data_IF_037182435673
#
_entry.id   IF_037182435673
#
_cell.length_a   1.000
_cell.length_b   1.000
_cell.length_c   1.000
_cell.angle_alpha   90.00
_cell.angle_beta   90.00
_cell.angle_gamma   90.00
#
_symmetry.space_group_name_H-M   'P 1'
#
loop_
_entity.id
_entity.type
_entity.pdbx_description
1 polymer ?
#
# COMPACT_ATOMS: atom_id res chain seq x y z
N UNK A 1 -10.71 -11.69 41.94
CA UNK A 1 -10.35 -10.12 41.88
C UNK A 1 -9.22 -10.81 40.86
N UNK A 2 -8.20 -12.04 41.46
CA UNK A 2 -7.36 -11.86 40.84
C UNK A 2 -7.73 -12.32 39.02
N UNK A 3 -8.71 -13.15 38.59
CA UNK A 3 -9.36 -13.24 37.45
C UNK A 3 -9.71 -11.59 36.75
N UNK A 4 -10.04 -11.09 37.82
CA UNK A 4 -10.25 -9.27 37.04
C UNK A 4 -9.27 -8.96 36.66
N UNK A 5 -8.05 -8.70 37.04
CA UNK A 5 -6.98 -8.47 36.62
C UNK A 5 -6.52 -8.63 35.40
N UNK A 6 -6.33 -10.47 35.42
CA UNK A 6 -6.25 -11.06 34.17
C UNK A 6 -7.15 -10.81 32.76
N UNK A 7 -8.36 -10.47 33.13
CA UNK A 7 -9.16 -10.55 31.68
C UNK A 7 -9.00 -8.79 31.47
N UNK A 8 -8.80 -7.98 32.50
CA UNK A 8 -8.23 -6.43 31.47
C UNK A 8 -7.45 -6.65 30.30
N UNK A 9 -5.78 -7.40 31.18
CA UNK A 9 -5.26 -7.21 30.84
C UNK A 9 -5.04 -8.05 29.42
N UNK A 10 -5.67 -9.27 29.39
CA UNK A 10 -5.95 -9.89 28.01
C UNK A 10 -6.71 -8.91 26.58
N UNK A 11 -7.93 -8.91 27.79
CA UNK A 11 -8.58 -7.64 26.37
C UNK A 11 -7.85 -6.59 25.88
N UNK A 12 -6.81 -5.96 26.76
CA UNK A 12 -6.25 -5.09 26.50
C UNK A 12 -5.22 -5.65 25.17
N UNK A 13 -4.91 -6.71 25.35
CA UNK A 13 -3.84 -7.14 24.08
C UNK A 13 -4.21 -7.73 22.90
N UNK A 14 -5.73 -8.26 23.24
CA UNK A 14 -6.43 -8.52 22.41
C UNK A 14 -6.69 -7.38 21.70
N UNK A 15 -7.11 -6.39 22.06
CA UNK A 15 -7.42 -4.52 21.94
C UNK A 15 -6.57 -4.32 20.92
N UNK A 16 -5.57 -4.25 21.45
CA UNK A 16 -3.64 -4.00 20.63
C UNK A 16 -3.71 -4.64 19.25
N UNK A 17 -4.02 -5.83 19.24
CA UNK A 17 -3.21 -6.44 18.14
C UNK A 17 -4.39 -6.79 17.12
N UNK A 18 -5.92 -6.24 17.51
CA UNK A 18 -6.60 -6.10 16.54
C UNK A 18 -6.30 -5.28 16.19
N UNK A 19 -6.39 -3.70 16.72
CA UNK A 19 -5.64 -2.12 15.86
C UNK A 19 -4.16 -2.45 15.31
N UNK A 20 -3.94 -2.82 15.67
CA UNK A 20 -1.97 -3.64 14.65
C UNK A 20 -2.69 -4.34 13.74
N UNK A 21 -3.79 -5.09 13.66
CA UNK A 21 -4.03 -5.66 12.59
C UNK A 21 -5.03 -5.25 11.20
N UNK A 22 -5.44 -4.36 12.03
CA UNK A 22 -6.66 -2.84 11.51
C UNK A 22 -5.73 -1.94 10.32
N UNK A 23 -4.69 -1.45 11.53
CA UNK A 23 -3.79 -0.87 10.67
C UNK A 23 -3.06 -1.00 9.76
N UNK A 24 -2.53 -2.06 9.63
CA UNK A 24 -1.85 -3.10 8.23
C UNK A 24 -2.83 -3.35 7.28
N UNK A 25 -3.97 -3.21 7.65
CA UNK A 25 -4.88 -3.71 6.55
C UNK A 25 -5.00 -2.23 6.27
N UNK A 26 -5.37 -1.07 6.30
CA UNK A 26 -5.69 0.67 5.63
C UNK A 26 -4.40 0.87 5.41
N UNK A 27 -2.93 0.86 5.84
CA UNK A 27 -2.37 0.40 4.97
C UNK A 27 -2.35 0.21 3.32
N UNK A 28 -2.83 -1.32 3.36
CA UNK A 28 -2.56 -1.97 2.34
C UNK A 28 -3.67 -1.30 1.11
N UNK A 29 -4.97 -0.77 1.96
CA UNK A 29 -5.84 -0.25 1.22
C UNK A 29 -5.44 1.18 0.38
N UNK A 30 -4.66 2.05 1.33
CA UNK A 30 -4.33 3.15 1.05
C UNK A 30 -3.04 2.97 -0.01
N UNK A 31 -2.26 1.63 0.16
CA UNK A 31 -1.43 1.43 -1.15
C UNK A 31 -1.51 1.20 -2.49
N UNK A 32 -2.52 0.20 -2.08
CA UNK A 32 -3.68 0.03 -3.53
C UNK A 32 -4.18 0.98 -4.06
N UNK A 33 -5.04 2.06 -3.57
CA UNK A 33 -5.40 3.15 -4.17
C UNK A 33 -4.07 3.91 -4.42
N UNK A 34 -3.38 4.30 -3.67
CA UNK A 34 -2.32 5.25 -4.50
C UNK A 34 -1.56 4.53 -5.81
N UNK A 35 -1.64 3.01 -5.81
CA UNK A 35 -1.17 2.48 -7.08
C UNK A 35 -1.89 2.39 -8.04
N UNK A 36 -3.25 3.03 -7.73
CA UNK A 36 -4.34 2.73 -8.97
C UNK A 36 -4.27 3.88 -9.14
N UNK A 37 -4.61 5.17 -8.33
CA UNK A 37 -4.08 6.15 -8.57
C UNK A 37 -3.47 7.03 -10.08
N UNK A 38 -2.40 6.24 -9.81
CA UNK A 38 -1.21 6.43 -10.19
C UNK A 38 -1.07 5.87 -11.79
N UNK A 39 -1.45 4.26 -11.96
CA UNK A 39 -1.71 4.05 -13.46
C UNK A 39 -2.96 4.77 -13.98
N UNK A 40 -3.55 5.39 -13.56
CA UNK A 40 -4.94 6.08 -14.03
C UNK A 40 -4.24 7.51 -14.79
N UNK A 41 -3.04 7.90 -14.11
CA UNK A 41 -3.15 9.51 -14.03
C UNK A 41 -1.37 8.72 -15.59
N UNK A 42 -0.82 7.70 -15.36
CA UNK A 42 -0.11 7.57 -16.23
C UNK A 42 -0.99 6.71 -17.75
N UNK A 43 -1.96 6.57 -17.28
CA UNK A 43 -2.84 6.14 -18.56
C UNK A 43 -3.48 6.93 -19.59
N UNK A 44 -3.96 7.99 -18.71
CA UNK A 44 -4.34 9.60 -18.91
C UNK A 44 -2.88 10.32 -19.42
N UNK A 45 -2.24 10.50 -19.28
CA UNK A 45 -0.40 10.92 -19.72
C UNK A 45 -0.13 10.19 -21.08
N UNK A 46 -0.33 8.88 -20.73
CA UNK A 46 -0.21 7.96 -22.47
C UNK A 46 -1.11 8.58 -23.62
N UNK A 47 -2.30 8.67 -23.09
CA UNK A 47 -3.39 8.95 -24.15
C UNK A 47 -3.11 10.26 -24.95
N UNK A 48 -2.97 11.16 -23.69
CA UNK A 48 -3.18 12.81 -23.93
C UNK A 48 -1.96 12.97 -24.84
N UNK A 49 -0.83 12.30 -24.76
CA UNK A 49 0.49 12.71 -25.40
C UNK A 49 0.39 11.83 -26.70
N UNK A 50 -0.31 11.27 -26.90
CA UNK A 50 -0.10 10.44 -28.35
C UNK A 50 0.64 9.48 -28.24
N UNK A 51 1.26 8.58 -26.76
CA UNK A 51 2.83 8.45 -27.06
C UNK A 51 2.78 6.99 -27.46
N UNK A 52 3.81 6.42 -28.19
CA UNK A 52 4.03 5.34 -29.59
C UNK A 52 3.70 3.63 -28.17
N UNK A 53 3.71 2.60 -28.09
CA UNK A 53 3.78 1.68 -27.56
C UNK A 53 5.23 1.79 -26.76
N UNK A 54 6.17 1.64 -28.04
CA UNK A 54 7.63 1.54 -27.31
C UNK A 54 7.63 2.50 -26.27
N UNK A 55 7.59 4.29 -26.17
CA UNK A 55 8.00 4.81 -25.16
C UNK A 55 6.94 4.60 -24.04
N UNK A 56 5.37 4.36 -24.38
CA UNK A 56 4.09 3.91 -23.57
C UNK A 56 4.91 2.24 -22.39
N UNK A 57 5.73 1.82 -23.52
CA UNK A 57 6.20 0.41 -22.08
C UNK A 57 7.54 0.89 -21.51
N UNK A 58 8.27 1.99 -22.31
CA UNK A 58 9.71 2.78 -21.29
C UNK A 58 9.00 3.09 -20.13
N UNK A 59 8.48 3.81 -20.05
CA UNK A 59 7.35 4.74 -19.34
C UNK A 59 7.15 3.84 -17.85
N UNK A 60 6.75 2.97 -18.41
CA UNK A 60 5.69 1.87 -17.33
C UNK A 60 7.09 0.74 -16.70
N UNK A 61 7.97 0.62 -17.83
CA UNK A 61 9.28 -0.11 -16.88
C UNK A 61 9.90 0.74 -16.16
N UNK A 62 10.19 1.92 -16.18
CA UNK A 62 10.46 3.20 -15.49
C UNK A 62 9.99 3.23 -13.97
N UNK A 63 8.31 3.09 -13.86
CA UNK A 63 7.36 3.18 -13.44
C UNK A 63 7.61 2.03 -12.38
N UNK A 64 7.87 0.57 -12.94
CA UNK A 64 8.10 -0.75 -12.06
C UNK A 64 8.97 -0.43 -11.13
N UNK A 65 10.28 0.00 -12.42
CA UNK A 65 11.79 0.33 -11.34
C UNK A 65 11.10 1.00 -10.07
N UNK A 66 10.93 1.90 -9.96
CA UNK A 66 10.63 2.82 -8.97
C UNK A 66 9.71 2.26 -7.83
N UNK A 67 8.75 1.66 -8.40
CA UNK A 67 8.11 0.39 -6.96
C UNK A 67 8.85 -0.39 -6.44
N UNK A 68 9.80 -1.47 -6.80
CA UNK A 68 11.14 -2.10 -6.74
C UNK A 68 11.83 -1.33 -5.95
N UNK A 69 12.59 -0.29 -6.76
CA UNK A 69 12.72 0.21 -4.95
C UNK A 69 12.37 0.47 -3.96
N UNK A 70 11.26 1.06 -3.92
CA UNK A 70 10.44 1.14 -3.21
C UNK A 70 10.07 -0.25 -1.69
N UNK A 71 10.18 -1.04 -2.16
CA UNK A 71 9.84 -2.49 -1.73
C UNK A 71 10.86 -2.62 -1.29
N UNK A 72 12.35 -2.26 -1.47
CA UNK A 72 13.37 -2.78 -1.31
C UNK A 72 14.12 -1.63 -0.14
N UNK A 73 13.41 -0.87 -0.55
CA UNK A 73 14.01 0.39 1.21
C UNK A 73 13.04 0.19 2.08
N UNK A 74 11.84 -0.31 2.36
CA UNK A 74 10.97 -0.90 3.62
C UNK A 74 11.50 -2.24 3.93
N UNK A 75 12.65 -2.38 3.69
CA UNK A 75 12.93 -3.54 4.85
C UNK A 75 14.77 -2.72 5.86
#
# INVERSE_FOLDING_TARGET
>A
MRNSENRTFLNGREELQRLMVQAKMEERRARALAVSLRLEALASHIYKTGMCGEDAAELLCHEAARYERESQELH
#
